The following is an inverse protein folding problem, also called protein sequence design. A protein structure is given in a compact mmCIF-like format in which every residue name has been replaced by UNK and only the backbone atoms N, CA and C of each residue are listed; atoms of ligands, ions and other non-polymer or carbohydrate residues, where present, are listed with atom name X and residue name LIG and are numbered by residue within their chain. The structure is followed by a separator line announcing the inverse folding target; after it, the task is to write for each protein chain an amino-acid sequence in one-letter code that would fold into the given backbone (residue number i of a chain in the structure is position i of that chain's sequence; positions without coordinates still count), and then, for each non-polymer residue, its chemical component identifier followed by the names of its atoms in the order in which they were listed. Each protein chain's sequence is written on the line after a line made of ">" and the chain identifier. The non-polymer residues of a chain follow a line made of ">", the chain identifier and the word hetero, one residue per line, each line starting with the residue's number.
data_IF_697397792384
#
_entry.id   IF_697397792384
#
_cell.length_a   1.000
_cell.length_b   1.000
_cell.length_c   1.000
_cell.angle_alpha   90.00
_cell.angle_beta   90.00
_cell.angle_gamma   90.00
#
_symmetry.space_group_name_H-M   'P 1'
#
loop_
_entity.id
_entity.type
_entity.pdbx_description
1 polymer ?
#
# COMPACT_ATOMS: atom_id res chain seq x y z
N UNK A 1 30.14 -17.33 16.01
CA UNK A 1 28.35 -16.88 16.71
C UNK A 1 27.84 -15.28 16.01
N UNK A 2 27.62 -15.81 14.85
CA UNK A 2 27.29 -14.30 14.38
C UNK A 2 25.89 -13.71 14.25
N UNK A 3 25.70 -12.48 15.07
CA UNK A 3 24.98 -11.87 15.65
C UNK A 3 24.47 -11.35 14.71
N UNK A 4 23.18 -11.96 14.03
CA UNK A 4 22.31 -11.40 12.57
C UNK A 4 21.50 -10.55 13.67
N UNK A 5 22.29 -9.31 12.92
CA UNK A 5 21.28 -7.75 13.29
C UNK A 5 20.21 -8.40 12.73
N UNK A 6 19.08 -8.04 13.28
CA UNK A 6 17.90 -7.75 12.53
C UNK A 6 17.78 -7.01 11.40
N UNK A 7 16.81 -7.87 10.43
CA UNK A 7 17.26 -6.84 9.34
C UNK A 7 15.74 -6.36 9.38
N UNK A 8 15.70 -5.09 9.83
CA UNK A 8 14.51 -4.30 10.11
C UNK A 8 14.05 -3.68 8.66
N UNK A 9 14.28 -4.32 7.74
CA UNK A 9 13.92 -4.17 5.98
C UNK A 9 12.33 -3.45 6.04
N UNK A 10 11.61 -3.96 6.97
CA UNK A 10 10.36 -3.70 7.00
C UNK A 10 9.74 -2.83 8.17
N UNK A 11 10.83 -1.96 8.53
CA UNK A 11 10.34 -0.54 9.78
C UNK A 11 9.66 0.48 8.59
N UNK A 12 8.53 0.73 8.97
CA UNK A 12 7.47 1.65 8.43
C UNK A 12 7.80 3.01 9.49
N UNK A 13 8.41 3.86 8.42
CA UNK A 13 9.02 5.32 9.55
C UNK A 13 7.69 6.06 9.17
N UNK A 14 6.53 6.60 10.23
CA UNK A 14 5.68 7.86 9.63
C UNK A 14 6.22 8.75 10.64
N UNK A 15 7.11 8.47 11.49
CA UNK A 15 7.53 9.54 12.73
C UNK A 15 8.91 9.04 13.72
N UNK A 16 8.58 10.12 14.65
CA UNK A 16 9.91 9.88 15.28
C UNK A 16 9.77 8.91 16.86
N UNK A 17 8.67 9.06 16.92
CA UNK A 17 8.13 7.76 18.03
C UNK A 17 7.60 6.00 17.71
N UNK A 18 8.83 5.43 18.72
CA UNK A 18 8.24 4.12 18.58
C UNK A 18 7.15 3.05 19.93
N UNK A 19 6.66 2.97 19.21
CA UNK A 19 6.22 1.86 20.11
C UNK A 19 6.57 0.22 20.67
N UNK A 20 7.83 0.52 20.83
CA UNK A 20 9.04 -1.04 21.33
C UNK A 20 7.93 -1.27 22.81
N UNK A 21 7.76 -0.68 23.60
CA UNK A 21 7.12 -1.01 24.82
C UNK A 21 5.64 -1.49 25.06
N UNK A 22 5.09 -1.27 24.36
CA UNK A 22 3.41 -1.40 24.24
C UNK A 22 3.40 -2.94 23.96
N UNK A 23 2.18 -3.41 24.52
CA UNK A 23 2.06 -4.93 24.27
C UNK A 23 1.52 -5.38 22.88
N UNK A 24 1.52 -6.44 22.33
CA UNK A 24 1.09 -6.60 20.84
C UNK A 24 -0.16 -6.80 20.80
N UNK A 25 -0.57 -5.68 20.14
CA UNK A 25 -1.75 -5.35 19.52
C UNK A 25 -2.03 -6.46 18.32
N UNK A 26 -2.40 -7.36 18.37
CA UNK A 26 -3.18 -8.49 16.86
C UNK A 26 -4.29 -7.53 16.75
N UNK A 27 -4.47 -7.02 15.42
CA UNK A 27 -5.28 -6.52 14.98
C UNK A 27 -6.48 -7.50 14.22
N UNK A 28 -7.79 -7.36 14.59
CA UNK A 28 -8.85 -8.39 13.95
C UNK A 28 -9.10 -7.44 12.86
N UNK A 29 -8.40 -8.07 11.20
CA UNK A 29 -8.98 -7.29 10.22
C UNK A 29 -11.14 -7.25 10.07
N UNK A 30 -11.43 -5.80 9.51
CA UNK A 30 -12.62 -5.67 9.86
C UNK A 30 -12.97 -6.09 8.08
N UNK A 31 -14.31 -6.14 7.89
CA UNK A 31 -14.88 -6.08 6.31
C UNK A 31 -13.74 -5.50 5.14
N UNK A 32 -14.05 -4.19 5.93
CA UNK A 32 -13.63 -3.27 5.03
C UNK A 32 -12.02 -2.98 4.29
N UNK A 33 -11.24 -3.91 5.40
CA UNK A 33 -9.91 -4.47 5.13
C UNK A 33 -9.86 -5.28 3.58
N UNK A 34 -10.42 -6.09 4.22
CA UNK A 34 -10.72 -7.72 2.91
C UNK A 34 -10.83 -6.92 1.77
N UNK A 35 -11.97 -6.39 1.67
CA UNK A 35 -12.62 -5.49 0.35
C UNK A 35 -11.30 -4.39 -0.21
N UNK A 36 -10.72 -4.04 0.53
CA UNK A 36 -9.65 -2.99 0.22
C UNK A 36 -8.33 -4.20 -0.37
N UNK A 37 -8.53 -5.14 -0.04
CA UNK A 37 -7.27 -6.15 -0.16
C UNK A 37 -7.92 -6.59 -1.63
N UNK A 38 -9.27 -7.21 -1.48
CA UNK A 38 -9.77 -7.99 -2.88
C UNK A 38 -9.57 -6.83 -4.10
N UNK A 39 -9.82 -5.37 -3.57
CA UNK A 39 -10.21 -4.31 -4.67
C UNK A 39 -8.77 -4.74 -5.24
N UNK A 40 -7.47 -4.07 -4.38
CA UNK A 40 -6.38 -4.38 -5.21
C UNK A 40 -5.33 -5.24 -5.63
N UNK A 41 -5.82 -6.62 -5.05
CA UNK A 41 -5.82 -7.79 -6.33
C UNK A 41 -6.87 -7.74 -7.07
N UNK A 42 -7.88 -7.35 -7.56
CA UNK A 42 -8.54 -7.55 -8.68
C UNK A 42 -7.33 -6.38 -9.56
N UNK A 43 -7.07 -5.31 -9.08
CA UNK A 43 -6.45 -4.10 -9.97
C UNK A 43 -4.90 -5.19 -10.65
N UNK A 44 -4.26 -5.83 -10.13
CA UNK A 44 -3.39 -6.29 -10.13
C UNK A 44 -3.59 -7.63 -11.53
N UNK A 45 -4.67 -8.40 -11.08
CA UNK A 45 -4.77 -8.87 -12.34
C UNK A 45 -5.44 -8.64 -13.39
N UNK A 46 -6.00 -7.47 -13.31
CA UNK A 46 -6.61 -6.21 -14.27
C UNK A 46 -5.48 -6.15 -15.28
N UNK A 47 -4.05 -5.12 -14.42
CA UNK A 47 -2.81 -5.24 -15.05
C UNK A 47 -2.36 -6.62 -15.74
N UNK A 48 -2.35 -7.55 -15.12
CA UNK A 48 -1.47 -8.70 -15.98
C UNK A 48 -2.68 -8.82 -17.25
N UNK A 49 -4.01 -8.86 -16.98
CA UNK A 49 -4.91 -9.39 -18.29
C UNK A 49 -4.43 -8.31 -19.57
N UNK A 50 -4.39 -7.15 -19.40
CA UNK A 50 -3.79 -5.58 -20.11
C UNK A 50 -2.54 -6.23 -20.56
N UNK A 51 -1.77 -6.74 -20.26
CA UNK A 51 -0.65 -7.21 -20.52
C UNK A 51 -0.30 -8.57 -21.38
N UNK A 52 -1.45 -9.40 -21.42
CA UNK A 52 -1.48 -10.46 -22.12
C UNK A 52 -2.19 -10.32 -23.12
N UNK A 53 -3.46 -9.66 -23.40
CA UNK A 53 -4.43 -9.08 -23.96
C UNK A 53 -3.35 -8.49 -24.92
N UNK A 54 -2.65 -7.12 -25.03
CA UNK A 54 -1.70 -6.79 -25.71
C UNK A 54 -0.64 -7.80 -26.20
N UNK A 55 0.07 -8.45 -25.65
CA UNK A 55 0.77 -9.52 -26.04
C UNK A 55 -0.22 -10.33 -26.96
N UNK A 56 -0.71 -11.11 -26.94
CA UNK A 56 -2.09 -11.98 -27.86
C UNK A 56 -2.04 -11.13 -29.22
N UNK A 57 -2.64 -9.45 -28.87
CA UNK A 57 -3.25 -8.63 -29.80
C UNK A 57 -2.04 -8.08 -31.00
N UNK A 58 -0.94 -8.16 -30.59
CA UNK A 58 0.59 -7.47 -31.10
C UNK A 58 1.19 -8.63 -31.68
N UNK A 59 0.75 -9.98 -31.57
CA UNK A 59 1.45 -11.19 -32.16
C UNK A 59 2.82 -11.23 -30.91
N UNK A 60 2.73 -11.40 -30.18
CA UNK A 60 3.88 -11.41 -29.60
C UNK A 60 5.02 -10.91 -28.94
N UNK A 61 4.72 -9.54 -29.42
CA UNK A 61 5.67 -8.28 -29.26
C UNK A 61 4.38 -7.31 -28.03
N UNK A 62 5.20 -7.60 -26.95
CA UNK A 62 4.37 -6.48 -25.81
C UNK A 62 5.54 -5.45 -25.53
N UNK A 63 4.95 -4.07 -25.38
CA UNK A 63 6.10 -3.33 -24.78
C UNK A 63 6.78 -3.54 -23.28
N UNK A 64 8.27 -3.22 -23.37
CA UNK A 64 8.55 -3.74 -22.31
C UNK A 64 8.62 -2.84 -20.98
N UNK A 65 7.43 -1.84 -21.45
CA UNK A 65 6.76 -1.09 -20.02
C UNK A 65 5.80 -1.53 -19.20
N UNK A 66 5.31 -2.39 -19.84
CA UNK A 66 3.68 -3.02 -19.39
C UNK A 66 4.02 -4.21 -18.73
N UNK A 67 5.04 -4.70 -19.26
CA UNK A 67 5.14 -6.16 -18.13
C UNK A 67 6.14 -5.27 -16.61
N UNK A 68 6.91 -4.66 -17.19
CA UNK A 68 7.78 -4.22 -16.06
C UNK A 68 6.65 -3.42 -14.72
N UNK A 69 5.64 -2.71 -15.47
CA UNK A 69 4.72 -2.17 -14.21
C UNK A 69 4.25 -3.39 -14.17
N UNK A 70 3.39 -4.30 -14.62
CA UNK A 70 2.52 -5.55 -13.98
C UNK A 70 3.62 -6.13 -12.79
N UNK A 71 5.00 -6.22 -13.54
CA UNK A 71 5.90 -7.52 -11.76
C UNK A 71 5.87 -6.18 -11.07
N UNK A 72 5.92 -4.96 -11.58
CA UNK A 72 6.34 -3.95 -9.99
C UNK A 72 4.89 -3.93 -9.60
N UNK A 73 3.96 -4.13 -10.15
CA UNK A 73 2.68 -3.90 -9.26
C UNK A 73 2.47 -5.01 -8.77
N UNK A 74 2.43 -6.03 -8.71
CA UNK A 74 2.65 -7.53 -8.21
C UNK A 74 3.68 -7.32 -6.93
N UNK A 75 5.13 -6.97 -7.19
CA UNK A 75 6.03 -7.09 -5.82
C UNK A 75 5.80 -6.07 -5.02
N UNK A 76 4.74 -4.79 -5.50
CA UNK A 76 4.57 -3.82 -4.70
C UNK A 76 2.97 -4.38 -3.81
N UNK A 77 2.16 -4.81 -4.17
CA UNK A 77 1.16 -5.30 -3.28
C UNK A 77 1.80 -6.24 -2.82
N UNK A 78 2.04 -7.24 -2.92
CA UNK A 78 2.95 -8.01 -2.47
C UNK A 78 3.97 -7.18 -0.67
N UNK A 79 4.57 -6.62 -0.77
CA UNK A 79 5.36 -5.46 0.04
C UNK A 79 4.04 -5.10 0.85
N UNK A 80 2.84 -4.54 0.56
CA UNK A 80 1.92 -3.87 0.86
C UNK A 80 1.35 -4.78 1.78
N UNK A 81 0.70 -5.87 1.79
CA UNK A 81 0.01 -6.82 1.80
C UNK A 81 0.51 -7.58 2.92
N UNK A 82 1.77 -7.98 3.13
CA UNK A 82 2.90 -8.01 3.70
C UNK A 82 3.05 -6.68 5.14
N UNK A 83 3.24 -5.85 4.77
CA UNK A 83 3.52 -4.09 5.31
C UNK A 83 2.52 -4.42 6.60
N UNK A 84 0.40 -4.55 6.01
CA UNK A 84 -0.04 -4.31 6.63
C UNK A 84 -0.18 -5.48 7.36
N UNK A 85 0.01 -6.83 7.61
CA UNK A 85 0.44 -7.83 8.30
C UNK A 85 1.39 -7.93 9.42
N UNK A 86 2.62 -6.60 9.79
CA UNK A 86 3.15 -6.88 10.69
C UNK A 86 3.22 -6.25 11.84
N UNK A 87 3.81 -6.46 12.67
CA UNK A 87 3.69 -6.16 14.43
C UNK A 87 3.86 -5.04 14.61
N UNK A 88 3.13 -4.08 15.28
CA UNK A 88 3.41 -3.24 15.26
C UNK A 88 4.73 -2.60 15.79
N UNK A 89 5.57 -3.32 16.63
CA UNK A 89 6.97 -3.01 16.64
C UNK A 89 7.68 -2.25 15.92
N UNK A 90 7.35 -2.55 14.48
CA UNK A 90 8.09 -1.79 13.18
C UNK A 90 7.43 -1.27 13.19
N UNK A 91 6.72 -0.20 13.53
CA UNK A 91 6.07 0.91 12.70
C UNK A 91 6.55 2.10 14.04
N UNK A 92 6.85 2.88 13.29
CA UNK A 92 7.06 4.13 13.80
C UNK A 92 6.12 5.44 13.99
N UNK A 93 5.66 5.71 14.38
CA UNK A 93 4.20 6.69 14.39
C UNK A 93 4.52 8.48 14.73
N UNK A 94 3.47 9.59 14.04
CA UNK A 94 3.90 10.43 14.04
C UNK A 94 4.00 11.53 15.55
N UNK A 95 2.89 10.55 16.43
CA UNK A 95 2.33 11.37 17.64
C UNK A 95 3.18 10.41 18.78
N UNK A 96 2.91 10.59 19.95
CA UNK A 96 3.66 9.89 21.41
C UNK A 96 2.35 8.49 21.60
N UNK A 97 2.81 7.58 21.53
CA UNK A 97 1.78 5.76 21.54
C UNK A 97 2.00 6.01 22.96
N UNK A 98 0.40 6.12 23.69
CA UNK A 98 0.06 5.45 24.99
C UNK A 98 -0.18 4.17 24.87
N UNK A 99 -0.66 3.26 26.00
CA UNK A 99 -1.48 2.16 25.62
C UNK A 99 -2.61 2.09 25.40
N UNK A 100 -3.31 3.32 25.97
CA UNK A 100 -5.07 3.38 25.98
C UNK A 100 -4.86 3.89 24.33
N UNK A 101 -3.97 4.28 23.26
CA UNK A 101 -4.41 5.01 21.96
C UNK A 101 -3.61 3.93 20.89
N UNK A 102 -2.63 3.34 21.23
CA UNK A 102 -1.85 2.62 20.47
C UNK A 102 -2.68 1.76 18.86
N UNK A 103 -3.69 1.14 19.59
CA UNK A 103 -4.58 0.26 18.95
C UNK A 103 -5.26 0.86 17.98
N UNK A 104 -5.88 2.60 17.88
CA UNK A 104 -6.45 3.28 17.29
C UNK A 104 -5.41 3.32 16.21
N UNK A 105 -4.35 4.03 16.47
CA UNK A 105 -2.89 4.27 15.17
C UNK A 105 -2.62 3.06 14.62
N UNK A 106 -2.64 2.14 15.44
CA UNK A 106 -2.62 0.69 14.48
C UNK A 106 -3.15 0.52 13.52
N UNK A 107 -4.46 0.93 13.64
CA UNK A 107 -5.58 0.47 12.76
C UNK A 107 -5.56 1.36 11.63
N UNK A 108 -5.04 2.69 12.00
CA UNK A 108 -5.31 4.37 11.16
C UNK A 108 -3.81 3.38 10.33
N UNK A 109 -2.83 3.23 10.96
CA UNK A 109 -1.59 3.02 9.92
C UNK A 109 -2.08 1.89 8.81
N UNK A 110 -2.54 0.48 9.32
CA UNK A 110 -3.20 -0.78 8.50
C UNK A 110 -3.87 -0.24 7.56
N UNK A 111 -4.61 0.78 7.41
CA UNK A 111 -6.10 1.34 6.53
C UNK A 111 -5.15 2.01 6.02
N UNK A 112 -3.72 2.86 6.15
CA UNK A 112 -3.45 3.94 5.16
C UNK A 112 -2.58 3.25 4.35
N UNK A 113 -1.88 2.01 4.66
CA UNK A 113 -1.37 0.77 4.03
C UNK A 113 -2.44 0.39 2.92
N UNK A 114 -3.13 -0.30 3.46
CA UNK A 114 -4.30 -0.61 2.51
C UNK A 114 -4.48 0.31 1.04
N UNK A 115 -4.97 1.83 2.16
CA UNK A 115 -5.56 2.48 0.90
C UNK A 115 -4.26 2.56 -0.15
N UNK A 116 -3.29 2.64 0.34
CA UNK A 116 -1.91 2.98 -1.01
C UNK A 116 -1.78 1.71 -1.65
N UNK A 117 -2.15 0.75 -0.91
CA UNK A 117 -1.90 0.03 -1.86
C UNK A 117 -2.58 -0.17 -3.37
N UNK A 118 -4.01 -0.09 -2.78
CA UNK A 118 -5.23 -0.19 -3.83
C UNK A 118 -4.74 1.37 -4.83
N UNK A 119 -3.89 2.12 -4.24
CA UNK A 119 -3.74 3.28 -5.40
C UNK A 119 -2.89 3.42 -6.09
N UNK A 120 -1.89 2.30 -5.50
CA UNK A 120 -0.87 2.35 -6.09
C UNK A 120 -1.02 1.07 -7.04
N UNK A 121 -1.80 0.36 -7.05
CA UNK A 121 -2.00 -0.75 -8.27
C UNK A 121 -2.78 -0.74 -8.98
N UNK A 122 -3.72 0.40 -8.88
CA UNK A 122 -4.24 1.11 -9.66
C UNK A 122 -3.02 1.96 -10.58
N UNK A 123 -2.89 2.90 -10.48
CA UNK A 123 -1.15 3.74 -10.76
C UNK A 123 -0.55 2.54 -11.81
N UNK A 124 0.05 1.24 -11.40
CA UNK A 124 0.48 0.54 -12.10
C UNK A 124 0.06 0.19 -13.27
N UNK A 125 -1.73 -0.46 -12.93
CA UNK A 125 -2.27 -1.14 -13.62
C UNK A 125 -2.87 -0.13 -15.34
N UNK A 126 -3.27 1.24 -14.63
CA UNK A 126 -3.32 2.44 -15.85
C UNK A 126 -2.58 3.02 -16.58
N UNK A 127 -1.15 3.08 -15.62
CA UNK A 127 -0.21 4.24 -16.01
C UNK A 127 0.37 3.41 -17.54
N UNK A 128 0.32 2.36 -17.77
CA UNK A 128 0.55 2.08 -19.04
C UNK A 128 -0.09 2.83 -20.46
N UNK A 129 -1.34 3.10 -20.00
CA UNK A 129 -2.66 3.87 -20.88
C UNK A 129 -2.24 5.18 -20.76
N UNK A 130 -1.54 5.98 -20.30
CA UNK A 130 -1.29 7.45 -20.10
C UNK A 130 -1.59 7.82 -21.35
N UNK A 131 0.05 7.70 -22.23
CA UNK A 131 -0.03 8.07 -23.31
C UNK A 131 -0.93 8.15 -24.61
N UNK A 132 -1.80 6.64 -24.38
CA UNK A 132 -3.25 6.58 -25.61
C UNK A 132 -4.40 7.29 -25.00
N UNK A 133 -4.95 7.51 -23.56
CA UNK A 133 -6.07 7.55 -23.47
C UNK A 133 -5.47 8.70 -22.30
N UNK A 134 -6.48 9.82 -22.33
CA UNK A 134 -7.05 11.16 -21.57
C UNK A 134 -7.42 10.34 -19.99
N UNK A 135 -8.68 9.44 -20.45
CA UNK A 135 -9.21 8.92 -19.25
C UNK A 135 -7.73 7.76 -18.17
N UNK A 136 -6.64 7.38 -18.74
CA UNK A 136 -6.29 6.85 -18.02
C UNK A 136 -5.62 8.06 -17.31
N UNK A 137 -4.78 9.08 -17.90
CA UNK A 137 -4.39 10.51 -17.03
C UNK A 137 -4.95 11.14 -16.01
N UNK A 138 -6.31 11.18 -16.18
CA UNK A 138 -7.38 11.53 -15.11
C UNK A 138 -7.50 10.71 -13.88
N UNK A 139 -7.01 9.59 -14.51
CA UNK A 139 -7.42 8.14 -13.20
C UNK A 139 -6.16 8.16 -12.29
N UNK A 140 -4.89 8.01 -13.39
CA UNK A 140 -3.88 8.17 -11.82
C UNK A 140 -3.69 9.71 -11.32
N UNK A 141 -4.24 10.73 -12.08
CA UNK A 141 -4.13 11.87 -10.86
C UNK A 141 -5.42 11.95 -9.72
N UNK A 142 -5.91 10.88 -10.30
CA UNK A 142 -7.27 11.10 -9.21
C UNK A 142 -6.67 10.09 -8.28
N UNK A 143 -5.89 9.07 -8.73
CA UNK A 143 -5.23 8.26 -7.50
C UNK A 143 -4.31 8.90 -6.71
N UNK A 144 -3.22 9.46 -7.53
CA UNK A 144 -2.37 10.66 -7.06
C UNK A 144 -3.09 11.46 -5.62
N UNK A 145 -4.29 12.40 -6.10
CA UNK A 145 -4.28 12.96 -5.08
C UNK A 145 -5.59 11.71 -4.16
N UNK A 146 -5.93 11.10 -4.12
CA UNK A 146 -6.14 10.29 -3.27
C UNK A 146 -5.36 9.55 -2.10
N UNK A 147 -4.15 9.36 -2.54
CA UNK A 147 -3.02 8.63 -1.60
C UNK A 147 -2.79 10.07 -0.86
N UNK A 148 -2.47 11.21 -1.21
CA UNK A 148 -2.73 12.54 -0.84
C UNK A 148 -3.36 13.22 0.24
N UNK A 149 -4.87 12.68 -0.10
CA UNK A 149 -5.45 13.23 0.67
C UNK A 149 -5.97 11.94 1.63
N UNK A 150 -5.45 10.81 1.70
CA UNK A 150 -5.35 9.19 2.86
C UNK A 150 -4.40 9.57 3.73
N UNK A 151 -3.14 10.09 3.15
CA UNK A 151 -2.25 10.47 4.56
C UNK A 151 -2.65 12.21 5.17
N UNK A 152 -3.50 12.89 3.88
CA UNK A 152 -3.97 14.00 5.15
C UNK A 152 -4.55 13.96 6.36
N UNK A 153 -5.88 12.91 5.90
CA UNK A 153 -6.53 12.25 7.06
C UNK A 153 -6.07 11.57 8.08
N UNK A 154 -5.28 10.69 8.13
CA UNK A 154 -4.28 9.81 8.63
C UNK A 154 -3.46 10.93 9.71
N UNK A 155 -2.99 11.78 9.49
CA UNK A 155 -2.35 12.81 10.13
C UNK A 155 -3.02 13.93 11.11
N UNK A 156 -4.68 13.98 10.56
CA UNK A 156 -5.05 14.54 11.38
C UNK A 156 -5.67 13.64 12.15
N UNK A 157 -6.27 12.90 12.24
CA UNK A 157 -6.93 12.02 13.10
C UNK A 157 -5.70 11.29 14.03
N UNK A 158 -4.04 10.94 13.71
CA UNK A 158 -3.48 10.89 14.44
C UNK A 158 -3.31 11.97 15.55
N UNK A 159 -3.60 13.66 15.15
CA UNK A 159 -3.32 14.23 15.87
C UNK A 159 -4.13 14.78 16.71
N UNK A 160 -5.90 14.13 16.39
CA UNK A 160 -6.90 14.17 17.22
C UNK A 160 -6.73 13.19 18.35
N UNK A 161 -6.05 11.96 18.48
CA UNK A 161 -5.74 10.82 18.96
C UNK A 161 -4.25 11.26 20.16
N UNK A 162 -4.14 12.47 19.81
CA UNK A 162 -3.33 12.56 21.48
C UNK A 162 -3.94 12.47 22.66
#
# INVERSE_FOLDING_TARGET
>A
MIRIKSFNLFGVNLGPFSAHDCPDVHFRPAVVDWVMEGVALLLVVLGWVGVLWQYTSQGGQADGNMWVSALLSTLVFALMVTGARLPVRFIRFPVRVNARNVGQQYVCVVRLLRAFNVCISLLFAVGPWTDHHLWARIACLAALVLMALSLAVYYVVALRLK
#
